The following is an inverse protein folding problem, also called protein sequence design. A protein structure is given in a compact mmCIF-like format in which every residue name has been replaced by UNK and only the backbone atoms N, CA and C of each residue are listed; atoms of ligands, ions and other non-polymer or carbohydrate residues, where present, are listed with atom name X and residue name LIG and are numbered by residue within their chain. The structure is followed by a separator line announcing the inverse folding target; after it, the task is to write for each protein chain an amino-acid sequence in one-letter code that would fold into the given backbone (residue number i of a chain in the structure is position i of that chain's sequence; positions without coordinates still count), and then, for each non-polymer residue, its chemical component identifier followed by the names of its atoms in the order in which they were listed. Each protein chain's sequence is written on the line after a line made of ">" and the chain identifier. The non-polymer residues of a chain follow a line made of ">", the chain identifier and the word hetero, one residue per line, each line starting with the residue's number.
data_IF_286825932620
#
_entry.id   IF_286825932620
#
_cell.length_a   1.000
_cell.length_b   1.000
_cell.length_c   1.000
_cell.angle_alpha   90.00
_cell.angle_beta   90.00
_cell.angle_gamma   90.00
#
_symmetry.space_group_name_H-M   'P 1'
#
loop_
_entity.id
_entity.type
_entity.pdbx_description
1 polymer ?
#
# COMPACT_ATOMS: atom_id res chain seq x y z
N UNK A 1 -55.72 -23.11 -42.67
CA UNK A 1 -55.29 -23.60 -42.01
C UNK A 1 -53.89 -22.63 -41.59
N UNK A 2 -53.18 -21.38 -41.18
CA UNK A 2 -52.33 -21.09 -40.84
C UNK A 2 -52.06 -21.27 -39.46
N UNK A 3 -51.29 -22.47 -38.58
CA UNK A 3 -51.21 -22.62 -37.23
C UNK A 3 -49.89 -21.81 -37.48
N UNK A 4 -50.13 -20.47 -36.93
CA UNK A 4 -48.95 -19.26 -36.32
C UNK A 4 -48.36 -19.72 -35.02
N UNK A 5 -47.24 -20.57 -34.51
CA UNK A 5 -46.66 -20.72 -33.37
C UNK A 5 -46.14 -19.19 -33.00
N UNK A 6 -46.36 -19.60 -31.25
CA UNK A 6 -46.10 -18.25 -30.58
C UNK A 6 -44.75 -18.24 -30.88
N UNK A 7 -44.21 -17.83 -31.29
CA UNK A 7 -42.50 -17.37 -31.15
C UNK A 7 -42.52 -17.23 -29.52
N UNK A 8 -41.73 -17.66 -28.96
CA UNK A 8 -41.25 -17.45 -27.63
C UNK A 8 -40.70 -16.28 -27.84
N UNK A 9 -40.51 -15.18 -27.49
CA UNK A 9 -39.43 -14.25 -27.34
C UNK A 9 -38.91 -14.76 -26.15
N UNK A 10 -37.49 -14.91 -26.76
CA UNK A 10 -36.39 -14.68 -26.26
C UNK A 10 -36.35 -13.42 -25.24
N UNK A 11 -36.93 -13.18 -23.94
CA UNK A 11 -36.98 -11.77 -23.46
C UNK A 11 -35.93 -12.01 -22.35
N UNK A 12 -35.11 -11.29 -22.51
CA UNK A 12 -33.50 -10.53 -21.87
C UNK A 12 -33.27 -11.49 -21.17
N UNK A 13 -32.28 -11.72 -21.33
CA UNK A 13 -30.95 -12.19 -20.35
C UNK A 13 -31.18 -11.46 -18.88
N UNK A 14 -31.30 -11.95 -17.85
CA UNK A 14 -31.11 -11.43 -16.40
C UNK A 14 -30.33 -10.72 -16.12
N UNK A 15 -30.30 -9.29 -16.27
CA UNK A 15 -29.18 -8.08 -15.87
C UNK A 15 -28.91 -8.63 -14.39
N UNK A 16 -27.85 -10.06 -14.24
CA UNK A 16 -27.16 -10.30 -13.14
C UNK A 16 -26.45 -9.00 -12.74
N UNK A 17 -25.87 -8.35 -13.08
CA UNK A 17 -25.07 -7.30 -12.58
C UNK A 17 -25.01 -5.78 -12.92
N UNK A 18 -25.27 -5.03 -11.74
CA UNK A 18 -25.76 -3.60 -11.60
C UNK A 18 -24.30 -2.88 -11.53
N UNK A 19 -24.31 -1.81 -12.14
CA UNK A 19 -23.05 -1.12 -12.18
C UNK A 19 -22.87 -0.30 -11.29
N UNK A 20 -24.28 0.66 -11.50
CA UNK A 20 -23.82 1.85 -10.14
C UNK A 20 -24.08 1.82 -8.33
N UNK A 21 -24.24 0.56 -8.27
CA UNK A 21 -23.99 0.20 -6.71
C UNK A 21 -22.42 -0.31 -7.21
N UNK A 22 -22.02 -0.77 -8.03
CA UNK A 22 -20.50 -1.37 -7.60
C UNK A 22 -19.80 -0.09 -7.73
N UNK A 23 -20.16 0.88 -8.52
CA UNK A 23 -19.17 2.52 -8.73
C UNK A 23 -19.44 3.26 -7.41
N UNK A 24 -20.81 3.56 -6.94
CA UNK A 24 -20.93 4.19 -5.69
C UNK A 24 -20.06 3.39 -4.74
N UNK A 25 -19.92 2.03 -4.35
CA UNK A 25 -19.27 1.41 -3.55
C UNK A 25 -17.78 1.16 -3.35
N UNK A 26 -17.31 1.54 -4.75
CA UNK A 26 -16.21 1.58 -5.34
C UNK A 26 -15.52 3.18 -4.72
N UNK A 27 -16.57 3.98 -4.93
CA UNK A 27 -16.33 5.39 -4.53
C UNK A 27 -16.25 5.63 -3.06
N UNK A 28 -17.02 5.16 -2.17
CA UNK A 28 -17.08 5.10 -0.93
C UNK A 28 -15.67 4.17 -0.47
N UNK A 29 -15.12 3.23 -0.64
CA UNK A 29 -14.02 2.39 -0.39
C UNK A 29 -12.57 3.12 -0.50
N UNK A 30 -13.08 4.19 -1.72
CA UNK A 30 -11.33 4.51 -2.39
C UNK A 30 -11.28 6.04 -1.33
N UNK A 31 -12.70 6.60 -1.39
CA UNK A 31 -12.49 7.37 -0.22
C UNK A 31 -12.40 7.52 1.18
N UNK A 32 -12.42 6.25 2.06
CA UNK A 32 -12.71 5.77 3.22
C UNK A 32 -10.91 5.56 3.50
N UNK A 33 -10.45 4.95 2.50
CA UNK A 33 -9.17 4.08 2.08
C UNK A 33 -8.32 5.38 2.09
N UNK A 34 -8.72 6.58 1.24
CA UNK A 34 -7.79 7.50 1.24
C UNK A 34 -7.68 8.22 2.59
N UNK A 35 -8.51 8.31 3.18
CA UNK A 35 -8.48 8.72 4.19
C UNK A 35 -7.67 8.14 5.34
N UNK A 36 -7.77 6.99 5.59
CA UNK A 36 -7.19 6.09 6.30
C UNK A 36 -5.67 5.67 5.67
N UNK A 37 -5.37 5.95 4.51
CA UNK A 37 -4.14 6.09 4.59
C UNK A 37 -3.62 7.12 4.57
N UNK A 38 -3.78 8.44 5.02
CA UNK A 38 -3.60 9.59 5.15
C UNK A 38 -3.19 10.25 6.66
N UNK A 39 -4.15 8.85 7.16
CA UNK A 39 -4.07 9.17 8.41
C UNK A 39 -3.26 8.77 9.01
N UNK A 40 -2.86 7.35 8.59
CA UNK A 40 -1.84 6.15 8.67
C UNK A 40 -0.62 7.03 8.34
N UNK A 41 -0.47 7.39 7.63
CA UNK A 41 0.86 8.36 7.44
C UNK A 41 1.71 9.26 8.26
N UNK A 42 0.26 10.09 8.44
CA UNK A 42 0.36 11.38 9.45
C UNK A 42 0.90 11.00 10.90
N UNK A 43 0.42 9.52 11.37
CA UNK A 43 0.63 9.06 13.08
C UNK A 43 1.88 8.07 12.34
N UNK A 44 2.69 8.05 11.28
CA UNK A 44 3.51 7.20 10.84
C UNK A 44 3.39 5.64 10.82
N UNK A 45 2.58 4.88 10.58
CA UNK A 45 1.53 3.80 9.98
C UNK A 45 2.00 4.19 8.83
N UNK A 46 2.00 5.02 8.06
CA UNK A 46 2.00 5.07 6.44
C UNK A 46 3.16 4.23 5.99
N UNK A 47 2.78 3.90 4.96
CA UNK A 47 3.83 3.44 3.93
C UNK A 47 5.16 4.20 3.25
N UNK A 48 4.48 5.58 3.19
CA UNK A 48 5.58 6.57 2.60
C UNK A 48 5.82 7.21 3.15
N UNK A 49 7.40 7.08 3.61
CA UNK A 49 7.93 8.18 4.30
C UNK A 49 9.62 8.16 3.52
N UNK A 50 9.96 9.60 3.14
CA UNK A 50 11.14 9.49 2.42
C UNK A 50 12.19 9.72 3.32
N UNK A 51 12.32 9.50 4.55
CA UNK A 51 13.29 9.45 5.52
C UNK A 51 14.06 8.16 6.09
N UNK A 52 15.00 7.38 6.90
CA UNK A 52 15.36 6.95 7.89
C UNK A 52 14.05 6.07 8.45
N UNK A 53 12.90 5.28 7.84
CA UNK A 53 11.45 5.26 8.89
C UNK A 53 11.46 4.51 10.03
N UNK A 54 10.92 5.19 10.53
CA UNK A 54 10.73 4.11 12.20
C UNK A 54 10.01 2.93 11.75
N UNK A 55 9.65 2.48 11.08
CA UNK A 55 9.84 0.92 10.83
C UNK A 55 10.69 0.29 10.44
N UNK A 56 11.65 0.74 9.88
CA UNK A 56 13.36 0.15 10.09
C UNK A 56 14.15 0.70 11.12
N UNK A 57 13.34 0.97 12.53
CA UNK A 57 13.94 0.83 13.57
C UNK A 57 13.52 -0.49 14.40
N UNK A 58 12.76 -1.13 14.33
CA UNK A 58 12.39 -2.44 14.70
C UNK A 58 10.90 -3.45 13.69
N UNK A 59 11.46 -4.52 13.93
CA UNK A 59 10.41 -5.28 13.10
C UNK A 59 8.78 -5.14 13.75
N UNK A 60 8.70 -5.06 15.15
CA UNK A 60 7.90 -4.89 15.81
C UNK A 60 6.47 -3.88 14.87
N UNK A 61 7.59 -2.65 14.52
CA UNK A 61 7.22 -1.45 14.05
C UNK A 61 6.23 -1.31 12.37
N UNK A 62 7.00 -2.22 12.21
CA UNK A 62 6.71 -3.08 10.52
C UNK A 62 5.58 -4.15 10.76
N UNK A 63 5.77 -4.79 11.70
CA UNK A 63 4.62 -5.49 11.87
C UNK A 63 3.04 -4.53 12.02
N UNK A 64 3.17 -3.84 12.80
CA UNK A 64 2.22 -3.05 13.65
C UNK A 64 2.27 -2.06 12.35
N UNK A 65 2.57 -1.70 11.36
CA UNK A 65 1.93 -0.91 10.13
C UNK A 65 1.31 -1.68 9.31
N UNK A 66 1.90 -3.22 8.69
CA UNK A 66 1.25 -4.18 8.43
C UNK A 66 -0.35 -4.55 8.53
N UNK A 67 0.10 -4.89 9.66
CA UNK A 67 -1.24 -4.69 10.61
C UNK A 67 -2.61 -3.89 10.59
N UNK A 68 -1.85 -2.59 10.54
CA UNK A 68 -2.91 -1.13 10.09
C UNK A 68 -3.36 -1.44 8.55
N UNK A 69 -2.60 -1.82 7.69
CA UNK A 69 -2.81 -2.18 6.61
C UNK A 69 -3.93 -2.40 6.15
N UNK A 70 -3.80 -3.73 6.65
CA UNK A 70 -5.03 -5.35 7.05
C UNK A 70 -6.43 -4.29 7.38
N UNK A 71 -6.50 -3.89 8.52
CA UNK A 71 -7.58 -3.52 9.33
C UNK A 71 -8.06 -2.02 8.25
N UNK A 72 -7.09 -1.40 8.09
CA UNK A 72 -7.60 0.07 6.99
C UNK A 72 -8.66 -0.96 5.67
N UNK A 73 -7.92 -1.63 5.22
CA UNK A 73 -8.36 -2.59 4.06
C UNK A 73 -9.83 -3.12 4.25
N UNK A 74 -9.82 -4.23 5.32
CA UNK A 74 -11.15 -4.96 5.61
C UNK A 74 -12.08 -3.35 5.61
N UNK A 75 -11.67 -2.45 6.40
CA UNK A 75 -13.02 -1.40 6.86
C UNK A 75 -13.43 -0.83 5.61
N UNK A 76 -12.67 -0.56 4.58
CA UNK A 76 -12.90 0.27 3.59
C UNK A 76 -13.46 -0.78 2.61
N UNK A 77 -12.91 -1.86 2.16
CA UNK A 77 -13.49 -2.73 1.04
C UNK A 77 -14.82 -2.98 1.59
N UNK A 78 -15.09 -2.95 2.96
CA UNK A 78 -16.42 -3.83 3.93
C UNK A 78 -17.22 -2.89 3.47
N UNK A 79 -17.07 -1.38 4.04
CA UNK A 79 -18.11 -0.40 3.86
C UNK A 79 -18.38 0.19 2.53
N UNK A 80 -17.22 -0.33 1.62
CA UNK A 80 -17.81 -0.19 -0.40
C UNK A 80 -18.83 -1.34 -0.60
N UNK A 81 -18.45 -2.36 -0.07
CA UNK A 81 -19.05 -3.92 -0.46
C UNK A 81 -20.27 -3.73 0.24
N UNK A 82 -20.63 -3.64 1.31
CA UNK A 82 -21.90 -3.33 2.47
C UNK A 82 -22.68 -1.63 1.63
N UNK A 83 -22.50 -0.76 1.08
CA UNK A 83 -23.04 0.25 0.21
C UNK A 83 -23.87 -0.24 -1.06
N UNK A 84 -22.91 -1.33 -1.70
CA UNK A 84 -23.34 -1.91 -3.26
C UNK A 84 -23.88 -2.53 -2.49
N UNK A 85 -24.05 -3.87 -1.87
CA UNK A 85 -25.29 -4.45 -1.52
C UNK A 85 -26.44 -3.68 -1.21
N UNK A 86 -26.62 -3.20 -0.05
CA UNK A 86 -27.43 -2.61 0.12
C UNK A 86 -28.68 -1.33 -0.68
N UNK A 87 -27.70 -1.05 -2.38
CA UNK A 87 -28.63 0.33 -2.83
C UNK A 87 -28.68 -0.89 -4.23
N UNK A 88 -28.05 -1.98 -4.44
CA UNK A 88 -28.78 -3.26 -5.32
C UNK A 88 -30.11 -3.16 -5.42
N UNK A 89 -30.71 -3.18 -6.55
CA UNK A 89 -32.19 -3.27 -6.51
C UNK A 89 -32.77 -4.54 -6.00
N UNK A 90 -33.65 -4.71 -4.78
CA UNK A 90 -34.39 -6.10 -4.83
C UNK A 90 -34.83 -6.74 -5.70
N UNK A 91 -33.98 -8.28 -6.12
CA UNK A 91 -34.78 -9.43 -6.56
C UNK A 91 -35.86 -9.60 -5.68
N UNK A 92 -36.75 -9.74 -6.50
CA UNK A 92 -38.32 -10.29 -6.13
C UNK A 92 -38.27 -11.96 -5.42
N UNK A 93 -39.69 -12.73 -5.34
CA UNK A 93 -38.96 -14.27 -4.88
C UNK A 93 -37.86 -15.01 -5.63
N UNK A 94 -37.04 -14.82 -5.70
CA UNK A 94 -35.76 -15.53 -6.19
C UNK A 94 -35.36 -16.07 -4.30
N UNK A 95 -34.37 -17.40 -4.37
CA UNK A 95 -33.99 -18.14 -3.42
C UNK A 95 -32.82 -16.99 -2.67
N UNK A 96 -33.01 -17.10 -1.68
CA UNK A 96 -31.88 -16.09 -0.66
C UNK A 96 -30.78 -16.65 -1.17
N UNK A 97 -30.11 -17.81 -1.27
CA UNK A 97 -29.22 -17.93 -1.80
C UNK A 97 -28.24 -17.51 -3.20
N UNK A 98 -29.42 -17.95 -3.85
CA UNK A 98 -29.18 -16.54 -5.34
C UNK A 98 -28.79 -15.38 -5.12
N UNK A 99 -29.81 -14.64 -3.95
CA UNK A 99 -29.71 -13.09 -3.59
C UNK A 99 -28.65 -13.08 -2.95
N UNK A 100 -28.15 -13.58 -2.12
CA UNK A 100 -26.53 -13.98 -1.19
C UNK A 100 -25.72 -13.68 -2.08
N UNK A 101 -24.99 -14.38 -3.21
CA UNK A 101 -24.88 -15.11 -3.86
C UNK A 101 -24.35 -13.52 -4.93
N UNK A 102 -25.49 -12.86 -5.31
CA UNK A 102 -25.36 -12.00 -6.45
C UNK A 102 -24.97 -10.77 -5.62
N UNK A 103 -25.43 -10.47 -4.28
CA UNK A 103 -24.87 -9.28 -3.71
C UNK A 103 -23.28 -9.45 -3.40
N UNK A 104 -22.50 -10.57 -3.32
CA UNK A 104 -21.43 -10.74 -2.84
C UNK A 104 -20.91 -10.71 -3.81
N UNK A 105 -21.15 -11.07 -5.62
CA UNK A 105 -20.22 -10.39 -6.44
C UNK A 105 -20.32 -8.77 -6.68
N UNK A 106 -21.58 -8.36 -6.37
CA UNK A 106 -21.36 -6.86 -6.76
C UNK A 106 -20.16 -6.44 -5.28
N UNK A 107 -20.08 -6.86 -4.15
CA UNK A 107 -18.93 -6.68 -3.41
C UNK A 107 -17.67 -6.96 -4.04
N UNK A 108 -17.52 -7.82 -4.84
CA UNK A 108 -16.24 -8.05 -5.24
C UNK A 108 -15.94 -7.12 -6.54
N UNK A 109 -17.28 -6.85 -7.27
CA UNK A 109 -16.78 -5.93 -8.38
C UNK A 109 -16.57 -4.22 -7.74
N UNK A 110 -16.97 -4.09 -6.17
CA UNK A 110 -16.29 -2.88 -5.48
C UNK A 110 -14.80 -2.82 -5.37
N UNK A 111 -14.50 -3.77 -4.74
CA UNK A 111 -13.25 -4.49 -4.20
C UNK A 111 -11.51 -3.99 -5.83
N UNK A 112 -12.57 -4.77 -6.69
CA UNK A 112 -11.59 -4.88 -8.41
C UNK A 112 -11.75 -3.11 -8.25
N UNK A 113 -12.57 -2.64 -8.68
CA UNK A 113 -12.79 -1.85 -8.95
C UNK A 113 -12.09 -0.47 -7.74
N UNK A 114 -12.33 -0.60 -6.78
CA UNK A 114 -11.64 0.35 -5.95
C UNK A 114 -9.90 0.00 -5.48
N UNK A 115 -9.37 -1.00 -6.30
CA UNK A 115 -7.97 -1.72 -6.36
C UNK A 115 -7.28 -0.52 -7.81
N UNK A 116 -8.31 -0.97 -8.73
CA UNK A 116 -8.08 -0.26 -9.83
C UNK A 116 -7.81 1.29 -9.63
N UNK A 117 -8.58 1.99 -8.91
CA UNK A 117 -8.62 2.99 -8.60
C UNK A 117 -7.94 3.99 -7.71
N UNK A 118 -7.46 3.12 -6.73
CA UNK A 118 -6.09 3.14 -5.69
C UNK A 118 -4.64 3.55 -6.66
N UNK A 119 -4.56 2.08 -7.62
CA UNK A 119 -3.28 2.30 -8.50
C UNK A 119 -3.34 3.45 -9.37
N UNK A 120 -4.30 3.68 -9.82
CA UNK A 120 -4.59 4.92 -10.89
C UNK A 120 -3.93 6.52 -9.78
N UNK A 121 -4.72 6.67 -8.92
CA UNK A 121 -4.92 7.73 -7.85
C UNK A 121 -2.90 7.53 -7.61
N UNK A 122 -2.43 6.31 -7.17
CA UNK A 122 -0.61 6.02 -6.96
C UNK A 122 -0.02 6.57 -7.84
N UNK A 123 -0.41 6.41 -9.06
CA UNK A 123 -0.07 6.39 -10.74
C UNK A 123 0.07 8.22 -11.18
N UNK A 124 -1.00 8.63 -10.71
CA UNK A 124 -1.09 10.10 -10.65
C UNK A 124 -0.47 11.55 -10.04
N UNK A 125 0.02 10.80 -8.56
CA UNK A 125 0.47 11.59 -7.57
C UNK A 125 2.25 11.02 -7.79
N UNK A 126 2.34 10.14 -8.72
CA UNK A 126 3.71 10.15 -9.05
C UNK A 126 4.02 11.04 -10.04
N UNK A 127 3.38 11.17 -11.25
CA UNK A 127 3.40 11.77 -12.42
C UNK A 127 3.29 13.62 -11.54
N UNK A 128 2.53 13.84 -10.84
CA UNK A 128 2.31 15.38 -10.77
C UNK A 128 3.87 15.87 -10.15
N UNK A 129 4.26 14.81 -8.77
CA UNK A 129 5.54 15.20 -8.17
C UNK A 129 6.98 15.39 -8.95
N UNK A 130 6.99 14.48 -10.34
CA UNK A 130 7.71 14.71 -11.52
C UNK A 130 8.15 15.78 -12.15
N UNK A 131 6.57 16.31 -12.65
CA UNK A 131 5.92 17.56 -13.50
C UNK A 131 6.10 18.93 -12.62
N UNK A 132 6.54 18.86 -11.00
CA UNK A 132 6.04 19.95 -10.51
C UNK A 132 7.16 20.99 -10.06
N UNK A 133 8.61 20.33 -10.38
CA UNK A 133 9.74 20.32 -10.07
C UNK A 133 11.13 20.47 -11.10
N UNK A 134 11.11 22.21 -11.50
CA UNK A 134 12.01 22.77 -12.88
C UNK A 134 13.26 22.15 -12.98
N UNK A 135 13.80 22.01 -11.12
CA UNK A 135 15.04 21.62 -11.00
C UNK A 135 15.12 19.95 -11.53
N UNK A 136 14.22 19.01 -11.74
CA UNK A 136 14.57 17.81 -11.41
C UNK A 136 14.97 17.40 -13.35
N UNK A 137 15.14 18.51 -14.25
CA UNK A 137 15.66 17.51 -15.40
C UNK A 137 17.40 17.00 -15.34
N UNK A 138 17.79 16.95 -13.83
CA UNK A 138 18.74 16.53 -13.58
C UNK A 138 18.33 14.95 -12.91
N UNK A 139 17.18 14.15 -12.91
CA UNK A 139 16.95 12.87 -12.52
C UNK A 139 17.33 12.36 -13.27
N UNK A 140 17.59 12.39 -14.41
CA UNK A 140 18.33 11.09 -15.22
C UNK A 140 19.47 10.80 -14.31
N UNK A 141 20.50 11.38 -13.17
CA UNK A 141 21.43 10.74 -11.86
C UNK A 141 20.62 10.49 -10.86
N UNK A 142 19.36 10.56 -10.58
CA UNK A 142 19.17 10.26 -9.36
C UNK A 142 18.88 8.50 -9.05
N UNK A 143 19.94 7.86 -8.29
CA UNK A 143 20.22 6.59 -7.91
C UNK A 143 18.69 6.14 -6.82
N UNK A 144 18.12 4.72 -7.01
CA UNK A 144 17.42 4.39 -6.85
C UNK A 144 17.89 3.97 -4.87
N UNK A 145 19.07 4.07 -4.78
CA UNK A 145 20.23 4.00 -3.52
C UNK A 145 19.79 5.25 -2.80
N UNK A 146 19.16 6.73 -3.20
CA UNK A 146 19.76 7.71 -2.43
C UNK A 146 18.60 8.13 -1.99
N UNK A 147 17.17 7.39 -1.69
CA UNK A 147 16.39 8.23 -0.92
C UNK A 147 16.56 7.03 0.37
N UNK A 148 17.41 5.56 -0.09
CA UNK A 148 17.78 4.81 1.34
C UNK A 148 19.02 5.29 1.98
N UNK A 149 19.67 5.69 1.43
CA UNK A 149 21.34 5.75 1.36
C UNK A 149 21.82 6.86 1.74
N UNK A 150 20.77 7.77 2.16
CA UNK A 150 21.06 9.36 2.09
C UNK A 150 21.38 10.10 3.09
N UNK A 151 21.84 9.38 3.99
CA UNK A 151 22.22 9.78 5.18
C UNK A 151 23.84 9.24 5.28
N UNK A 152 23.78 8.29 4.91
CA UNK A 152 25.22 7.64 4.48
C UNK A 152 26.17 7.83 3.29
N UNK A 153 25.47 8.19 2.34
CA UNK A 153 26.27 9.20 1.35
C UNK A 153 26.47 10.71 1.69
N UNK A 154 25.91 11.24 2.98
CA UNK A 154 25.85 12.49 3.05
C UNK A 154 27.28 12.33 4.19
N UNK A 155 27.06 10.96 4.83
CA UNK A 155 28.62 10.74 5.89
C UNK A 155 29.68 10.54 5.21
N UNK A 156 29.73 9.95 4.01
CA UNK A 156 30.66 9.80 3.03
C UNK A 156 31.20 10.94 2.42
N UNK A 157 30.84 11.87 2.08
CA UNK A 157 30.99 13.42 1.53
C UNK A 157 30.91 14.31 1.81
N UNK A 158 30.85 14.23 3.64
CA UNK A 158 30.72 15.24 4.47
C UNK A 158 32.45 16.23 4.82
N UNK A 159 32.64 17.15 3.81
CA UNK A 159 34.01 17.09 3.86
C UNK A 159 33.86 18.97 5.56
N UNK A 160 35.26 19.49 5.76
CA UNK A 160 35.07 20.38 6.65
C UNK A 160 35.19 21.64 6.22
N UNK A 161 35.80 21.48 4.83
CA UNK A 161 35.97 22.66 4.44
C UNK A 161 35.76 22.63 2.96
N UNK A 162 34.53 22.61 2.75
CA UNK A 162 33.69 22.73 0.64
C UNK A 162 34.38 24.00 -0.05
N UNK A 163 34.79 23.83 -1.66
CA UNK A 163 34.75 24.85 -1.76
C UNK A 163 33.26 24.90 -2.43
N UNK A 164 32.50 26.01 -2.49
CA UNK A 164 31.08 26.63 -2.19
C UNK A 164 30.43 26.04 -3.49
N UNK A 165 31.19 25.14 -5.12
CA UNK A 165 30.58 25.53 -6.38
C UNK A 165 31.35 23.79 -7.06
N UNK A 166 31.11 22.81 -6.37
CA UNK A 166 31.55 21.48 -6.62
C UNK A 166 30.25 21.11 -6.52
N UNK A 167 29.43 20.38 -7.88
CA UNK A 167 28.39 19.81 -7.98
C UNK A 167 29.06 18.60 -7.84
N UNK A 168 28.64 17.55 -6.65
CA UNK A 168 29.04 16.22 -6.00
C UNK A 168 27.82 15.19 -6.49
N UNK A 169 26.84 15.73 -7.52
CA UNK A 169 25.16 15.02 -7.29
C UNK A 169 25.25 13.27 -8.42
N UNK A 170 26.60 13.46 -9.49
CA UNK A 170 27.06 12.32 -10.27
C UNK A 170 27.67 11.17 -9.00
N UNK A 171 28.78 11.85 -8.59
CA UNK A 171 29.64 10.90 -7.71
C UNK A 171 28.76 10.41 -6.20
N UNK A 172 27.86 11.11 -5.79
CA UNK A 172 27.13 10.44 -5.20
C UNK A 172 25.83 9.39 -5.11
N UNK A 173 25.33 10.18 -6.95
CA UNK A 173 24.80 8.74 -7.06
C UNK A 173 25.41 7.33 -7.78
N UNK A 174 26.67 7.70 -7.62
CA UNK A 174 27.74 6.48 -8.02
C UNK A 174 27.99 5.73 -6.81
N UNK A 175 28.65 6.02 -6.03
CA UNK A 175 28.22 5.95 -4.99
C UNK A 175 27.48 5.38 -4.20
N UNK A 176 26.55 5.42 -4.06
CA UNK A 176 24.96 4.61 -3.80
C UNK A 176 24.70 4.07 -4.63
N UNK A 177 25.23 3.62 -6.19
CA UNK A 177 25.06 2.29 -6.60
C UNK A 177 26.18 1.48 -5.94
N UNK A 178 27.09 1.46 -5.67
CA UNK A 178 28.07 0.65 -5.19
C UNK A 178 27.74 0.52 -3.81
N UNK A 179 27.34 1.19 -3.19
CA UNK A 179 27.10 0.88 -1.89
C UNK A 179 26.17 -0.23 -1.68
N UNK A 180 24.76 -0.21 -2.52
CA UNK A 180 23.85 -1.27 -2.86
C UNK A 180 24.49 -2.72 -2.99
N UNK A 181 25.49 -2.38 -3.32
CA UNK A 181 26.27 -3.82 -3.89
C UNK A 181 26.93 -4.60 -2.54
N UNK A 182 26.73 -4.26 -1.78
CA UNK A 182 27.43 -4.51 -0.41
C UNK A 182 26.85 -5.68 0.44
N UNK A 183 25.54 -5.39 0.33
CA UNK A 183 24.51 -6.56 1.20
C UNK A 183 24.60 -7.86 0.06
N UNK A 184 25.05 -7.83 -1.63
CA UNK A 184 25.59 -8.81 -2.14
C UNK A 184 26.20 -10.45 -1.66
N UNK A 185 25.60 -11.39 -2.12
CA UNK A 185 26.33 -12.30 -1.88
C UNK A 185 27.80 -12.63 -1.56
N UNK A 186 28.64 -11.73 -2.91
CA UNK A 186 30.00 -11.26 -2.65
C UNK A 186 30.36 -9.98 -2.05
N UNK A 187 29.44 -9.37 -0.92
CA UNK A 187 30.04 -8.02 -0.76
C UNK A 187 30.82 -7.19 -1.58
N UNK A 188 31.21 -5.96 -1.30
CA UNK A 188 31.23 -5.09 -1.73
C UNK A 188 32.95 -5.24 -2.63
N UNK A 189 33.32 -5.28 -3.63
CA UNK A 189 34.78 -5.51 -4.70
C UNK A 189 35.28 -4.58 -4.24
N UNK A 190 36.60 -5.53 -3.81
CA UNK A 190 38.00 -4.96 -3.78
C UNK A 190 38.15 -3.41 -4.64
N UNK A 191 37.96 -3.81 -5.57
CA UNK A 191 38.30 -2.09 -6.88
C UNK A 191 37.24 -1.05 -6.37
N UNK A 192 35.92 -1.57 -6.39
CA UNK A 192 34.93 -0.74 -5.74
C UNK A 192 35.42 0.06 -4.11
N UNK A 193 35.85 -0.56 -3.49
CA UNK A 193 36.45 -0.01 -2.31
C UNK A 193 37.36 1.04 -2.44
N UNK A 194 37.98 0.18 -3.23
CA UNK A 194 39.44 1.29 -3.57
C UNK A 194 39.64 2.56 -4.15
N UNK A 195 38.37 2.68 -5.15
CA UNK A 195 37.72 3.21 -5.74
C UNK A 195 36.55 4.41 -5.00
N UNK A 196 36.15 4.11 -3.24
CA UNK A 196 35.39 4.90 -3.11
C UNK A 196 35.95 5.70 -2.12
N UNK A 197 37.17 4.80 -1.90
CA UNK A 197 38.59 5.42 -1.06
C UNK A 197 38.85 6.86 -1.87
N UNK A 198 39.51 6.51 -2.94
CA UNK A 198 39.89 7.56 -3.91
C UNK A 198 38.77 8.56 -4.05
N UNK A 199 38.09 8.26 -4.26
CA UNK A 199 36.89 9.05 -4.64
C UNK A 199 36.53 10.00 -3.23
N UNK A 200 36.76 9.50 -1.92
CA UNK A 200 36.36 10.15 -0.76
C UNK A 200 37.40 10.70 -0.38
N UNK A 201 38.78 10.38 -0.22
CA UNK A 201 40.20 11.58 -0.46
C UNK A 201 40.21 12.87 -1.51
N UNK A 202 39.95 12.33 -2.34
CA UNK A 202 39.63 13.47 -3.28
C UNK A 202 38.86 14.80 -3.38
N UNK A 203 37.46 14.41 -2.83
CA UNK A 203 36.16 15.22 -2.44
C UNK A 203 36.24 16.02 -1.65
N UNK A 204 37.03 15.04 -0.12
CA UNK A 204 37.29 15.65 1.09
C UNK A 204 38.39 16.04 1.56
N UNK A 205 39.07 15.42 1.11
CA UNK A 205 40.89 16.34 1.51
C UNK A 205 41.03 15.61 3.04
N UNK A 206 40.46 14.27 2.90
CA UNK A 206 41.24 13.29 4.01
C UNK A 206 42.40 12.85 3.86
N UNK A 207 43.07 12.13 4.70
CA UNK A 207 44.47 11.28 4.61
C UNK A 207 43.97 9.89 4.23
N UNK A 208 44.88 9.18 3.60
CA UNK A 208 44.70 7.78 3.02
C UNK A 208 44.11 6.85 4.08
N UNK A 209 44.64 7.30 5.44
CA UNK A 209 43.93 5.97 6.47
C UNK A 209 42.46 6.99 6.72
N UNK A 210 42.09 7.89 6.92
CA UNK A 210 41.53 8.48 7.39
C UNK A 210 39.75 8.24 6.45
N UNK A 211 40.15 8.33 5.27
CA UNK A 211 39.33 8.20 3.84
C UNK A 211 38.88 6.38 4.18
N UNK A 212 39.78 5.50 4.20
CA UNK A 212 39.78 4.33 4.81
C UNK A 212 38.56 4.04 5.76
N UNK A 213 39.18 4.16 6.90
CA UNK A 213 38.04 4.39 7.59
C UNK A 213 36.67 4.58 7.92
N UNK A 214 36.69 5.94 6.73
CA UNK A 214 35.51 6.58 6.54
C UNK A 214 34.71 5.54 5.96
N UNK A 215 35.56 5.01 5.21
CA UNK A 215 34.63 4.02 3.78
C UNK A 215 34.20 3.10 4.34
N UNK A 216 34.80 2.08 5.46
CA UNK A 216 34.70 1.48 6.10
C UNK A 216 33.64 0.88 6.77
N UNK A 217 33.47 1.95 7.65
CA UNK A 217 32.27 2.57 8.94
C UNK A 217 31.04 2.65 7.61
N UNK A 218 31.04 3.62 6.45
CA UNK A 218 29.50 3.77 5.73
C UNK A 218 29.22 2.25 5.00
N UNK A 219 29.83 1.40 4.83
CA UNK A 219 30.02 0.23 3.65
C UNK A 219 28.94 -0.83 5.17
N UNK A 220 29.85 -0.05 6.21
CA UNK A 220 29.08 -1.26 7.30
C UNK A 220 27.72 -0.58 7.62
N UNK A 221 27.72 0.16 8.06
CA UNK A 221 26.34 1.24 7.96
C UNK A 221 25.39 1.05 6.99
N UNK A 222 25.70 1.13 5.55
CA UNK A 222 24.63 0.54 4.69
C UNK A 222 24.29 -0.59 4.42
N UNK A 223 25.28 -1.94 4.86
CA UNK A 223 24.66 -2.65 4.73
C UNK A 223 23.84 -3.46 5.61
N UNK A 224 24.04 -2.76 6.67
CA UNK A 224 22.83 -2.71 7.61
C UNK A 224 21.55 -2.02 7.33
N UNK A 225 21.82 -0.99 7.28
CA UNK A 225 20.56 -0.04 6.94
C UNK A 225 19.59 -0.67 5.76
N UNK A 226 20.37 -1.47 4.47
CA UNK A 226 20.41 -2.08 3.28
C UNK A 226 19.13 -3.27 4.30
N UNK A 227 20.03 -4.34 4.50
CA UNK A 227 19.33 -5.36 5.34
C UNK A 227 18.34 -5.08 5.85
N UNK A 228 18.10 -4.12 6.60
CA UNK A 228 17.31 -3.50 7.32
C UNK A 228 15.64 -3.41 6.67
N UNK A 229 15.85 -2.42 5.80
CA UNK A 229 15.16 -1.79 4.89
C UNK A 229 14.23 -2.82 3.66
N UNK A 230 15.05 -4.32 3.25
CA UNK A 230 14.56 -5.32 2.92
C UNK A 230 13.48 -6.35 3.83
N UNK A 231 13.87 -6.04 5.02
CA UNK A 231 12.95 -6.50 5.91
C UNK A 231 11.73 -5.98 6.56
N UNK A 232 11.58 -5.05 6.44
CA UNK A 232 10.47 -3.96 6.83
C UNK A 232 9.85 -4.40 5.42
N UNK A 233 10.22 -4.47 3.90
CA UNK A 233 9.56 -3.96 2.76
C UNK A 233 8.82 -5.48 2.76
N UNK A 234 9.70 -6.55 3.25
CA UNK A 234 9.43 -7.78 2.54
C UNK A 234 7.52 -7.84 3.48
N UNK A 235 8.20 -7.45 4.99
CA UNK A 235 6.69 -7.31 5.72
C UNK A 235 5.55 -6.69 4.99
N UNK A 236 5.97 -5.35 4.39
CA UNK A 236 4.79 -4.23 3.79
C UNK A 236 4.63 -4.67 2.72
N UNK A 237 4.74 -6.07 1.82
CA UNK A 237 4.56 -6.35 0.57
C UNK A 237 3.48 -7.40 1.17
N UNK A 238 3.94 -8.09 1.54
CA UNK A 238 3.18 -9.23 2.02
C UNK A 238 1.94 -8.62 3.03
N UNK A 239 2.24 -7.70 3.41
CA UNK A 239 0.74 -6.96 4.59
C UNK A 239 -0.24 -6.04 3.69
N UNK A 240 0.28 -5.97 2.09
CA UNK A 240 -0.58 -4.88 1.32
C UNK A 240 -1.09 -6.38 0.67
N UNK A 241 -0.52 -6.81 0.61
CA UNK A 241 -0.78 -8.48 -0.47
C UNK A 241 -2.29 -9.03 0.31
N UNK A 242 -1.87 -9.20 1.69
CA UNK A 242 -2.96 -9.76 2.43
C UNK A 242 -4.13 -9.05 2.96
N UNK A 243 -4.27 -7.52 2.78
CA UNK A 243 -4.86 -6.48 3.06
C UNK A 243 -5.87 -5.75 1.58
N UNK A 244 -5.17 -6.41 0.48
CA UNK A 244 -6.06 -6.74 -0.39
C UNK A 244 -6.81 -8.25 -0.51
N UNK A 245 -5.79 -9.04 -0.17
CA UNK A 245 -6.84 -10.16 -0.46
C UNK A 245 -7.89 -10.60 0.69
N UNK A 246 -8.13 -10.36 1.89
CA UNK A 246 -8.85 -10.03 2.98
C UNK A 246 -9.81 -8.66 2.92
N UNK A 247 -9.38 -7.91 1.94
CA UNK A 247 -10.61 -6.78 1.36
C UNK A 247 -11.33 -7.49 0.68
N UNK A 248 -10.81 -8.24 -0.46
CA UNK A 248 -12.14 -8.88 -1.50
C UNK A 248 -13.28 -9.20 -0.45
N UNK A 249 -12.59 -10.54 0.40
CA UNK A 249 -13.75 -11.39 1.40
C UNK A 249 -14.47 -10.32 2.26
N UNK A 250 -13.90 -9.52 2.89
CA UNK A 250 -14.89 -8.27 3.49
C UNK A 250 -15.41 -7.72 3.10
N UNK A 251 -15.10 -7.27 1.21
CA UNK A 251 -16.45 -6.62 0.48
C UNK A 251 -17.67 -7.98 0.42
N UNK A 252 -17.07 -8.91 -0.01
CA UNK A 252 -18.46 -9.77 -0.64
C UNK A 252 -19.46 -10.47 0.91
N UNK A 253 -18.62 -10.11 1.90
CA UNK A 253 -19.22 -10.31 3.64
C UNK A 253 -20.29 -9.51 3.33
N UNK A 254 -19.66 -8.19 3.67
CA UNK A 254 -20.09 -6.65 4.06
C UNK A 254 -21.58 -6.59 2.71
N UNK A 255 -20.84 -7.05 1.63
CA UNK A 255 -21.87 -6.88 0.89
C UNK A 255 -23.36 -7.65 0.44
N UNK A 256 -23.22 -8.87 0.97
CA UNK A 256 -24.27 -9.91 1.33
C UNK A 256 -24.92 -9.10 2.30
N UNK A 257 -23.81 -8.47 3.61
CA UNK A 257 -24.93 -7.82 4.65
C UNK A 257 -25.86 -6.79 4.34
N UNK A 258 -25.20 -6.12 3.77
CA UNK A 258 -26.11 -4.96 2.63
C UNK A 258 -27.27 -5.54 2.32
N UNK A 259 -27.41 -6.29 1.64
CA UNK A 259 -28.41 -7.12 0.67
C UNK A 259 -29.22 -7.40 1.94
N UNK A 260 -28.82 -8.28 2.68
CA UNK A 260 -30.29 -8.64 3.51
C UNK A 260 -30.54 -7.49 4.16
N UNK A 261 -30.01 -6.30 4.70
CA UNK A 261 -30.89 -5.26 5.39
C UNK A 261 -31.42 -4.49 4.49
N UNK A 262 -30.94 -4.48 2.97
CA UNK A 262 -32.32 -4.05 1.45
C UNK A 262 -33.29 -4.96 1.78
N UNK A 263 -33.26 -6.24 1.44
CA UNK A 263 -34.60 -7.21 1.86
C UNK A 263 -35.47 -7.51 3.24
N UNK A 264 -35.07 -6.76 4.25
CA UNK A 264 -35.42 -6.71 5.34
C UNK A 264 -35.43 -8.01 6.05
N UNK A 265 -34.31 -9.32 5.68
CA UNK A 265 -33.87 -9.92 6.00
C UNK A 265 -32.85 -9.95 7.58
N UNK A 266 -32.96 -11.03 9.00
CA UNK A 266 -32.42 -11.15 9.60
C UNK A 266 -30.82 -10.62 8.92
N UNK A 267 -30.01 -10.20 10.04
CA UNK A 267 -28.72 -10.32 9.85
C UNK A 267 -27.64 -11.81 9.95
N UNK A 268 -26.41 -11.35 9.44
CA UNK A 268 -25.90 -13.02 9.31
C UNK A 268 -25.31 -13.10 11.04
N UNK A 269 -25.24 -14.70 11.43
CA UNK A 269 -25.15 -14.57 12.23
C UNK A 269 -23.47 -14.26 12.84
N UNK A 270 -22.90 -14.00 12.74
CA UNK A 270 -21.54 -13.19 12.86
C UNK A 270 -21.74 -11.74 13.38
N UNK A 271 -22.54 -11.22 12.71
CA UNK A 271 -23.37 -9.89 13.25
C UNK A 271 -23.99 -9.94 14.27
N UNK A 272 -25.30 -11.02 14.43
CA UNK A 272 -26.25 -10.88 15.20
C UNK A 272 -25.74 -11.01 16.80
N UNK A 273 -24.85 -11.96 16.64
CA UNK A 273 -23.69 -12.27 17.99
C UNK A 273 -23.14 -11.19 19.10
N UNK A 274 -22.74 -9.81 18.15
CA UNK A 274 -22.20 -9.04 18.93
C UNK A 274 -23.23 -8.37 19.46
N UNK A 275 -24.39 -8.29 19.27
CA UNK A 275 -25.62 -7.93 19.87
C UNK A 275 -26.28 -8.37 21.05
N UNK A 276 -25.50 -9.55 21.51
CA UNK A 276 -26.10 -10.68 22.22
C UNK A 276 -25.12 -10.10 23.44
N UNK A 277 -23.69 -9.70 23.42
CA UNK A 277 -22.83 -9.23 24.29
C UNK A 277 -23.60 -7.87 24.74
N UNK A 278 -23.68 -7.15 24.20
CA UNK A 278 -24.46 -5.91 24.32
C UNK A 278 -25.72 -5.84 25.75
N UNK A 279 -26.66 -7.16 24.90
CA UNK A 279 -27.99 -7.44 25.54
C UNK A 279 -27.49 -7.81 27.25
N UNK A 280 -26.38 -8.82 27.18
CA UNK A 280 -26.48 -9.51 28.60
C UNK A 280 -25.53 -8.03 29.33
N UNK A 281 -25.00 -7.29 29.06
CA UNK A 281 -24.52 -6.20 29.79
C UNK A 281 -25.54 -5.04 30.75
N UNK A 282 -26.68 -5.24 29.48
CA UNK A 282 -27.63 -4.25 30.00
C UNK A 282 -28.69 -5.03 31.02
N UNK A 283 -28.64 -5.89 31.06
CA UNK A 283 -29.65 -7.40 32.30
C UNK A 283 -29.01 -7.13 33.35
N UNK A 284 -27.97 -7.39 33.64
CA UNK A 284 -26.63 -7.11 34.55
C UNK A 284 -26.87 -5.99 35.65
N UNK A 285 -27.60 -4.98 34.53
CA UNK A 285 -27.24 -3.52 35.42
C UNK A 285 -28.64 -3.23 35.76
N UNK A 286 -29.88 -4.26 35.74
CA UNK A 286 -30.72 -3.74 36.30
C UNK A 286 -31.30 -5.30 37.49
N UNK A 287 -30.13 -5.32 38.10
CA UNK A 287 -30.46 -6.30 39.33
C UNK A 287 -29.48 -5.84 40.34
#
# INVERSE_FOLDING_TARGET
>A
MENVSPAVRSDIAPRLLQWSPIVLGAFAATALSSVLLTFGATIGLGVTSTAPTWRDASAALAILSGIYLILQAIVSFGLGGYVAGRVRTATGAAAVEDTERADGVHGLGVWSLAVILGVLLAALVSVATISRTPSMRSSAQASTAEPLLSYELDRLFRAGRRAANVDISAERAEAGRILLTTSSHSGLSADDRTYLIQQVGTLTGLSAADAERRVDSVVASAKSAITKSRRSSIILAFSVATAILLGAVAAWAAACAGGRHRDGAPLPEWMSRSDAIGRRETVMRQR
#
